data_IF_048970187264
#
_entry.id   IF_048970187264
#
_cell.length_a   1.000
_cell.length_b   1.000
_cell.length_c   1.000
_cell.angle_alpha   90.00
_cell.angle_beta   90.00
_cell.angle_gamma   90.00
#
_symmetry.space_group_name_H-M   'P 1'
#
loop_
_entity.id
_entity.type
_entity.pdbx_description
1 polymer ?
#
# COMPACT_ATOMS: atom_id res chain seq x y z
N UNK A 1 -10.77 1.72 12.37
CA UNK A 1 -11.06 0.85 10.99
C UNK A 1 -9.96 0.50 10.13
N UNK A 2 -9.55 -0.32 9.21
CA UNK A 2 -8.67 -0.62 8.37
C UNK A 2 -8.96 0.33 6.90
N UNK A 3 -8.26 0.62 6.18
CA UNK A 3 -8.15 1.50 5.24
C UNK A 3 -6.85 1.24 4.10
N UNK A 4 -7.71 0.55 3.08
CA UNK A 4 -6.32 -0.20 2.59
C UNK A 4 -7.17 0.86 0.67
N UNK A 5 -5.98 0.93 0.01
CA UNK A 5 -6.16 1.91 -0.89
C UNK A 5 -5.25 0.86 -2.12
N UNK A 6 -5.40 0.69 -3.43
CA UNK A 6 -4.99 0.59 -5.05
C UNK A 6 -4.21 1.51 -5.37
N UNK A 7 -3.52 1.54 -6.33
CA UNK A 7 -2.62 2.35 -7.07
C UNK A 7 -2.33 1.22 -8.26
N UNK A 8 -2.31 1.65 -9.64
CA UNK A 8 -2.24 0.54 -10.60
C UNK A 8 -1.14 0.91 -10.46
N UNK A 9 0.02 -0.10 -11.15
CA UNK A 9 1.66 -0.37 -11.62
C UNK A 9 1.35 0.08 -13.27
N UNK A 10 0.75 1.00 -13.75
CA UNK A 10 0.96 1.11 -15.41
C UNK A 10 2.34 2.54 -15.12
N UNK A 11 3.04 2.88 -14.16
CA UNK A 11 4.15 3.84 -14.05
C UNK A 11 4.97 3.68 -13.03
N UNK A 12 4.83 2.21 -12.86
CA UNK A 12 5.96 2.04 -12.29
C UNK A 12 7.02 1.27 -13.11
N UNK A 13 8.74 1.88 -12.93
CA UNK A 13 9.85 1.39 -13.39
C UNK A 13 10.27 0.18 -12.55
N UNK A 14 10.27 -1.10 -13.08
CA UNK A 14 11.33 -2.16 -12.72
C UNK A 14 12.69 -1.56 -13.46
N UNK A 15 13.58 -1.56 -11.94
CA UNK A 15 14.65 -1.05 -12.14
C UNK A 15 15.89 -2.55 -11.58
N UNK A 16 16.36 -2.87 -12.10
CA UNK A 16 17.41 -3.75 -12.04
C UNK A 16 18.88 -3.26 -11.66
N UNK A 17 19.17 -3.59 -10.44
CA UNK A 17 20.74 -2.92 -9.86
C UNK A 17 21.36 -4.26 -9.71
N UNK A 18 22.97 -3.70 -9.76
CA UNK A 18 23.72 -5.00 -10.07
C UNK A 18 24.28 -6.02 -11.03
N UNK A 19 25.10 -6.77 -11.24
CA UNK A 19 25.16 -7.80 -12.07
C UNK A 19 25.41 -9.34 -11.45
N UNK A 20 24.85 -10.16 -12.18
CA UNK A 20 25.22 -11.34 -11.45
C UNK A 20 24.26 -11.90 -10.44
N UNK A 21 24.81 -12.46 -9.15
CA UNK A 21 24.56 -13.03 -7.96
C UNK A 21 23.36 -11.85 -7.04
N UNK A 22 24.38 -10.46 -7.20
CA UNK A 22 24.05 -9.23 -6.58
C UNK A 22 22.92 -8.43 -7.34
N UNK A 23 22.56 -9.40 -8.46
CA UNK A 23 20.75 -8.46 -8.72
C UNK A 23 20.08 -8.34 -8.08
N UNK A 24 19.99 -7.18 -7.71
CA UNK A 24 18.39 -6.51 -7.11
C UNK A 24 17.17 -6.13 -7.64
N UNK A 25 16.20 -6.86 -8.04
CA UNK A 25 15.05 -6.09 -8.46
C UNK A 25 14.30 -4.96 -7.26
N UNK A 26 14.07 -3.80 -8.22
CA UNK A 26 13.58 -2.53 -7.57
C UNK A 26 12.01 -2.38 -8.31
N UNK A 27 10.98 -2.11 -7.51
CA UNK A 27 9.95 -1.22 -8.04
C UNK A 27 9.88 0.60 -8.05
N UNK A 28 9.66 0.84 -8.55
CA UNK A 28 9.24 3.07 -8.56
C UNK A 28 8.28 3.18 -8.99
N UNK A 29 7.38 4.24 -8.22
CA UNK A 29 5.96 4.62 -9.21
C UNK A 29 5.72 5.36 -7.90
N UNK A 30 3.75 5.76 -8.46
CA UNK A 30 3.23 6.15 -7.24
C UNK A 30 2.46 4.84 -6.96
N UNK A 31 2.65 5.46 -5.33
CA UNK A 31 1.74 4.33 -4.30
C UNK A 31 0.77 5.12 -4.20
N UNK A 32 0.22 6.08 -3.81
CA UNK A 32 -0.89 6.88 -3.67
C UNK A 32 -1.44 8.03 -4.25
N UNK A 33 -2.41 8.68 -4.22
CA UNK A 33 -2.76 10.26 -4.35
C UNK A 33 -3.00 10.92 -3.30
N UNK A 34 -2.81 12.22 -3.01
CA UNK A 34 -3.25 13.05 -2.09
C UNK A 34 -4.19 13.65 -2.67
N UNK A 35 -5.79 14.07 -2.48
CA UNK A 35 -6.43 14.92 -2.41
C UNK A 35 -7.63 14.65 -3.51
N UNK A 36 -7.40 13.80 -4.32
CA UNK A 36 -8.31 12.64 -5.34
C UNK A 36 -8.94 11.85 -4.90
N UNK A 37 -10.16 12.17 -5.22
CA UNK A 37 -11.06 10.67 -4.89
C UNK A 37 -10.80 9.01 -5.38
N UNK A 38 -10.13 8.19 -4.75
CA UNK A 38 -9.75 6.97 -5.27
C UNK A 38 -10.36 6.29 -5.86
N UNK A 39 -10.15 4.77 -6.49
CA UNK A 39 -11.16 3.60 -6.90
C UNK A 39 -12.12 3.20 -5.61
N UNK A 40 -11.94 3.17 -4.15
CA UNK A 40 -12.91 2.94 -3.29
C UNK A 40 -13.72 4.17 -2.70
N UNK A 41 -13.66 5.44 -3.47
CA UNK A 41 -14.82 6.27 -3.23
C UNK A 41 -14.10 7.42 -1.85
N UNK A 42 -12.47 7.41 -1.73
CA UNK A 42 -11.87 7.46 -0.43
C UNK A 42 -11.21 9.02 -0.83
N UNK A 43 -10.63 9.81 -0.54
CA UNK A 43 -9.63 10.88 -0.44
C UNK A 43 -9.09 11.25 0.78
N UNK A 44 -7.85 11.19 0.51
CA UNK A 44 -6.72 11.49 1.41
C UNK A 44 -6.29 12.80 1.71
N UNK A 45 -6.19 13.74 2.42
CA UNK A 45 -5.64 14.87 2.33
C UNK A 45 -4.52 14.79 2.59
N UNK A 46 -3.45 15.70 1.56
CA UNK A 46 -2.59 16.10 1.25
C UNK A 46 -1.38 15.68 2.68
N UNK A 47 -2.01 16.97 3.57
CA UNK A 47 -1.88 17.03 5.32
C UNK A 47 -1.30 15.76 6.03
N UNK A 48 -2.37 14.72 5.64
CA UNK A 48 -2.64 13.56 6.34
C UNK A 48 -1.18 12.23 5.97
N UNK A 49 -1.27 13.03 4.73
CA UNK A 49 -0.32 11.64 3.92
C UNK A 49 1.07 12.18 4.13
N UNK A 50 1.53 13.48 3.94
CA UNK A 50 2.56 14.05 4.25
C UNK A 50 2.88 13.84 5.74
N UNK A 51 2.14 14.15 6.76
CA UNK A 51 2.68 13.33 8.36
C UNK A 51 2.85 11.99 8.13
N UNK A 52 2.42 11.58 7.81
CA UNK A 52 2.58 9.81 7.59
C UNK A 52 3.88 9.26 6.59
N UNK A 53 3.80 9.72 5.77
CA UNK A 53 5.35 9.81 5.02
C UNK A 53 6.23 10.13 5.80
N UNK A 54 6.16 11.68 6.49
CA UNK A 54 7.26 11.34 7.42
C UNK A 54 7.93 10.87 8.97
N UNK A 55 6.32 10.72 9.01
CA UNK A 55 6.14 9.38 10.54
C UNK A 55 7.14 8.39 10.49
N UNK A 56 6.98 7.52 9.04
CA UNK A 56 7.46 6.00 9.01
C UNK A 56 8.71 5.96 7.96
N UNK A 57 9.65 7.77 7.70
CA UNK A 57 10.88 7.79 7.38
C UNK A 57 11.75 7.04 8.28
N UNK A 58 12.07 6.67 9.99
CA UNK A 58 12.48 6.07 10.57
C UNK A 58 12.99 4.44 10.38
N UNK A 59 11.58 3.87 9.73
CA UNK A 59 11.65 2.52 9.62
C UNK A 59 11.90 2.53 8.21
N UNK A 60 12.30 3.41 7.30
CA UNK A 60 12.94 3.07 5.95
C UNK A 60 14.11 3.36 5.84
N UNK A 61 14.66 4.15 6.67
CA UNK A 61 16.10 4.52 7.21
C UNK A 61 16.72 3.08 7.75
N UNK A 62 16.24 2.36 9.18
CA UNK A 62 16.57 0.95 9.34
C UNK A 62 16.23 0.17 8.70
N UNK A 63 15.68 0.30 7.23
CA UNK A 63 14.93 -0.92 6.36
C UNK A 63 14.38 -2.07 7.58
N UNK A 64 13.33 -1.69 8.02
CA UNK A 64 12.42 -2.33 8.44
C UNK A 64 10.91 -2.29 7.94
N UNK A 65 10.72 -1.29 7.35
CA UNK A 65 9.16 -1.28 6.28
C UNK A 65 8.96 -2.50 5.33
N UNK A 66 8.53 -3.74 5.95
CA UNK A 66 8.37 -4.58 4.82
C UNK A 66 6.92 -4.72 4.47
N UNK A 67 6.44 -4.95 3.33
CA UNK A 67 5.21 -5.11 2.78
C UNK A 67 4.76 -6.50 2.20
N UNK A 68 3.89 -6.77 1.88
CA UNK A 68 3.14 -8.55 1.95
C UNK A 68 2.77 -8.80 0.65
N UNK A 69 2.70 -9.85 0.25
CA UNK A 69 2.22 -10.33 -0.79
C UNK A 69 1.00 -10.86 -0.84
N UNK A 70 -0.30 -9.49 -1.13
CA UNK A 70 -1.68 -9.66 -0.71
C UNK A 70 -2.12 -9.16 0.41
N UNK A 71 -2.96 -9.08 0.58
CA UNK A 71 -3.34 -8.03 2.03
C UNK A 71 -3.47 -9.11 3.12
N UNK A 72 -2.34 -9.34 4.19
CA UNK A 72 -3.08 -9.65 5.01
C UNK A 72 -4.74 -9.43 5.69
N UNK A 73 -5.22 -10.40 6.63
CA UNK A 73 -6.84 -10.24 6.90
C UNK A 73 -6.49 -9.05 8.22
N UNK A 74 -5.48 -8.63 8.47
CA UNK A 74 -5.35 -7.22 9.77
C UNK A 74 -4.52 -6.41 9.42
N UNK A 75 -4.06 -6.05 10.31
CA UNK A 75 -3.36 -4.74 10.33
C UNK A 75 -1.83 -4.90 10.61
N UNK A 76 -1.52 -6.03 11.77
CA UNK A 76 -0.06 -6.66 11.57
C UNK A 76 0.59 -6.97 10.36
N UNK A 77 2.08 -6.72 10.69
CA UNK A 77 3.00 -6.73 9.83
C UNK A 77 3.58 -8.57 10.04
N UNK A 78 3.55 -9.18 9.11
CA UNK A 78 3.98 -10.90 9.47
C UNK A 78 4.99 -10.58 8.63
N UNK A 79 6.33 -11.04 9.04
CA UNK A 79 7.26 -11.44 8.21
C UNK A 79 7.68 -12.72 7.39
N UNK A 80 6.74 -13.67 7.83
CA UNK A 80 6.64 -14.60 6.91
C UNK A 80 6.25 -14.22 5.65
N UNK A 81 5.30 -13.57 5.75
CA UNK A 81 4.71 -13.10 4.13
C UNK A 81 5.38 -11.61 3.44
N UNK A 82 6.65 -10.99 4.45
CA UNK A 82 7.07 -10.08 3.31
C UNK A 82 7.37 -10.79 2.08
N UNK A 83 7.17 -9.60 0.96
CA UNK A 83 8.06 -9.89 -0.10
C UNK A 83 8.99 -8.64 -0.86
N UNK A 84 8.49 -7.51 -0.19
CA UNK A 84 9.43 -6.20 -0.26
C UNK A 84 9.71 -5.46 0.52
N UNK A 85 10.88 -4.50 0.38
CA UNK A 85 10.86 -3.65 1.40
C UNK A 85 10.96 -2.23 0.82
N UNK A 86 10.22 -1.35 1.68
CA UNK A 86 9.71 0.33 1.00
C UNK A 86 11.45 0.84 1.76
N UNK A 87 11.64 1.61 1.08
CA UNK A 87 13.29 2.04 0.40
C UNK A 87 13.41 3.50 0.26
N UNK A 88 12.38 4.16 -0.25
CA UNK A 88 11.97 5.62 -0.24
C UNK A 88 10.11 5.67 -0.50
N UNK A 89 9.76 7.02 0.46
CA UNK A 89 8.97 7.30 0.32
C UNK A 89 8.66 8.70 0.35
N UNK A 90 8.14 9.77 -0.62
CA UNK A 90 8.18 11.07 -0.72
C UNK A 90 6.33 11.61 -1.42
N UNK A 91 6.24 12.51 -0.75
CA UNK A 91 4.98 13.15 -1.25
C UNK A 91 5.57 14.28 -2.66
N UNK A 92 5.18 14.49 -3.56
CA UNK A 92 6.04 15.58 -4.73
C UNK A 92 4.82 16.60 -4.67
N UNK A 93 5.09 17.37 -5.71
CA UNK A 93 4.45 18.99 -5.97
C UNK A 93 2.98 18.27 -6.56
N UNK A 94 2.89 17.81 -6.93
CA UNK A 94 1.49 17.17 -7.89
C UNK A 94 0.69 16.32 -6.99
N UNK A 95 0.82 16.23 -5.51
CA UNK A 95 0.88 15.19 -4.58
C UNK A 95 0.43 13.36 -4.77
N UNK A 96 1.30 13.46 -5.59
CA UNK A 96 1.60 11.76 -5.49
C UNK A 96 2.64 11.47 -4.31
N UNK A 97 2.18 9.96 -3.80
CA UNK A 97 2.95 9.38 -2.91
C UNK A 97 3.93 8.48 -4.03
N UNK A 98 5.26 9.21 -3.94
CA UNK A 98 6.15 8.41 -5.03
C UNK A 98 7.48 7.01 -4.06
N UNK A 99 6.98 6.13 -4.39
CA UNK A 99 7.47 5.34 -3.85
C UNK A 99 8.58 4.35 -4.42
N UNK A 100 9.62 3.59 -3.40
CA UNK A 100 10.71 2.67 -4.18
C UNK A 100 10.30 1.70 -3.31
N UNK A 101 10.86 0.60 -3.92
CA UNK A 101 10.59 -0.98 -3.10
C UNK A 101 11.42 -1.54 -3.81
N UNK A 102 12.22 -2.47 -2.68
CA UNK A 102 13.34 -3.35 -3.10
C UNK A 102 12.83 -4.74 -3.08
N UNK A 103 12.37 -5.73 -4.02
CA UNK A 103 11.91 -7.17 -4.26
C UNK A 103 12.74 -7.97 -3.18
N UNK A 104 12.41 -8.61 -2.43
CA UNK A 104 13.27 -9.70 -1.35
C UNK A 104 13.63 -10.94 -1.45
N UNK A 105 14.21 -11.64 -1.69
CA UNK A 105 14.77 -12.85 -1.49
C UNK A 105 13.80 -13.95 -1.23
N UNK A 106 12.85 -13.35 -0.11
CA UNK A 106 11.93 -14.76 0.56
C UNK A 106 11.22 -14.89 -0.18
N UNK A 107 10.57 -16.40 0.05
CA UNK A 107 9.25 -16.89 -1.15
C UNK A 107 8.66 -16.15 -1.48
N UNK A 108 8.11 -15.35 -1.17
CA UNK A 108 6.50 -13.86 -1.49
C UNK A 108 7.48 -13.66 -2.62
N UNK A 109 8.87 -12.86 -1.88
CA UNK A 109 9.39 -11.97 -2.77
C UNK A 109 9.94 -12.86 -4.15
N UNK A 110 10.11 -14.15 -4.54
CA UNK A 110 10.72 -14.73 -5.78
C UNK A 110 9.09 -14.95 -6.11
N UNK A 111 8.06 -15.26 -5.43
CA UNK A 111 6.75 -14.91 -6.55
C UNK A 111 6.75 -13.86 -7.38
N UNK A 112 6.78 -12.57 -6.65
CA UNK A 112 6.85 -11.80 -7.10
C UNK A 112 7.85 -11.06 -8.13
N UNK A 113 9.45 -11.48 -8.34
CA UNK A 113 9.89 -11.84 -9.25
C UNK A 113 9.23 -12.29 -10.57
N UNK A 114 9.16 -13.60 -10.74
CA UNK A 114 8.77 -13.95 -11.15
C UNK A 114 7.16 -13.23 -11.76
N UNK A 115 6.53 -13.25 -11.38
CA UNK A 115 5.29 -12.43 -12.08
C UNK A 115 5.50 -11.10 -13.05
N UNK A 116 6.57 -10.24 -12.16
CA UNK A 116 7.10 -9.08 -13.14
C UNK A 116 7.61 -9.55 -14.10
N UNK A 117 8.54 -10.67 -13.75
CA UNK A 117 9.56 -11.23 -15.08
C UNK A 117 8.59 -11.94 -16.94
N UNK A 118 7.48 -12.22 -16.17
CA UNK A 118 6.35 -13.00 -16.83
C UNK A 118 5.63 -11.67 -17.43
N UNK A 119 5.63 -10.24 -17.15
CA UNK A 119 4.56 -9.57 -17.76
C UNK A 119 3.39 -9.05 -16.89
N UNK A 120 2.73 -9.79 -15.70
CA UNK A 120 2.28 -9.92 -14.97
C UNK A 120 2.08 -8.72 -14.35
N UNK A 121 0.46 -7.62 -14.30
CA UNK A 121 0.80 -6.53 -13.48
C UNK A 121 0.34 -7.05 -12.41
N UNK A 122 0.95 -6.18 -11.44
CA UNK A 122 1.13 -5.77 -9.47
C UNK A 122 0.15 -5.03 -9.30
N UNK A 123 -0.40 -4.52 -8.97
CA UNK A 123 -0.89 -3.48 -8.46
C UNK A 123 -0.28 -2.99 -6.58
N UNK A 124 -0.23 -1.99 -5.97
CA UNK A 124 0.58 -1.13 -4.71
C UNK A 124 -0.74 -0.80 -3.73
N UNK A 125 -0.81 -1.18 -2.88
CA UNK A 125 -2.09 -0.53 -2.20
C UNK A 125 -1.11 -0.27 -0.53
N UNK A 126 -1.89 0.68 0.15
CA UNK A 126 -1.50 1.70 1.45
C UNK A 126 -2.38 0.46 2.11
N UNK A 127 -2.00 0.16 3.44
CA UNK A 127 -2.76 -0.25 4.31
C UNK A 127 -2.27 0.47 5.51
N UNK A 128 -3.62 1.42 6.20
CA UNK A 128 -3.19 2.00 7.57
C UNK A 128 -4.83 1.93 8.24
N UNK A 129 -4.42 2.37 9.09
CA UNK A 129 -5.89 2.65 10.40
C UNK A 129 -6.14 4.27 10.28
N UNK A 130 -7.28 4.21 10.84
CA UNK A 130 -8.10 5.57 10.85
C UNK A 130 -9.25 5.33 10.22
N UNK A 131 -10.16 6.49 10.73
CA UNK A 131 -11.85 6.97 10.31
C UNK A 131 -11.86 7.56 9.17
N UNK A 132 -12.82 7.77 9.09
CA UNK A 132 -13.43 8.55 7.67
C UNK A 132 -14.30 9.47 8.18
N UNK A 133 -14.78 10.82 7.14
CA UNK A 133 -16.06 11.96 8.07
C UNK A 133 -16.80 11.72 6.32
N UNK A 134 -17.96 11.76 6.27
CA UNK A 134 -18.41 12.58 4.81
C UNK A 134 -18.07 13.74 4.66
N UNK A 135 -17.63 14.06 3.21
CA UNK A 135 -16.97 15.00 3.03
C UNK A 135 -18.45 15.95 1.70
N UNK A 136 -18.04 17.39 1.35
CA UNK A 136 -19.06 18.08 0.92
C UNK A 136 -19.69 17.63 -0.57
N UNK A 137 -18.83 16.65 -0.75
CA UNK A 137 -19.50 16.30 -2.23
C UNK A 137 -20.10 14.83 -2.20
N UNK A 138 -20.24 14.16 -0.92
CA UNK A 138 -20.40 12.84 -0.43
C UNK A 138 -19.38 11.58 -0.31
N UNK A 139 -18.30 12.42 -0.76
CA UNK A 139 -16.92 11.21 -0.41
C UNK A 139 -16.64 10.86 0.80
N UNK A 140 -15.88 10.50 1.39
CA UNK A 140 -15.12 9.55 2.26
C UNK A 140 -13.74 9.69 2.65
N UNK A 141 -13.80 11.30 3.54
CA UNK A 141 -12.34 11.52 3.94
C UNK A 141 -11.88 11.17 5.17
N UNK A 142 -10.66 10.76 4.57
CA UNK A 142 -9.93 10.17 5.88
C UNK A 142 -9.26 11.65 6.42
N UNK A 143 -9.56 10.89 8.04
CA UNK A 143 -9.69 11.97 9.01
C UNK A 143 -8.00 11.60 9.74
N UNK A 144 -7.66 12.72 10.64
CA UNK A 144 -6.24 12.70 10.86
C UNK A 144 -5.72 11.69 11.90
N UNK A 145 -7.03 10.67 12.31
CA UNK A 145 -6.61 9.67 12.93
C UNK A 145 -5.79 8.52 12.11
N UNK A 146 -5.97 8.62 11.44
CA UNK A 146 -5.17 7.87 10.02
C UNK A 146 -3.76 7.81 10.61
N UNK A 147 -3.27 6.21 10.36
CA UNK A 147 -1.56 5.94 10.69
C UNK A 147 -1.64 5.01 9.38
N UNK A 148 -0.60 5.29 8.58
CA UNK A 148 -0.41 4.33 7.60
C UNK A 148 0.84 3.27 8.26
N UNK A 149 0.67 2.05 8.01
CA UNK A 149 1.07 0.88 8.27
C UNK A 149 2.33 0.57 7.08
N UNK A 150 1.67 0.44 6.29
CA UNK A 150 2.59 0.07 5.52
C UNK A 150 2.21 -0.18 3.46
N UNK A 151 2.20 -0.59 2.57
CA UNK A 151 2.23 -0.43 1.46
C UNK A 151 2.36 -2.09 0.62
N UNK A 152 1.46 -2.77 0.53
CA UNK A 152 1.32 -4.20 0.05
C UNK A 152 1.22 -4.45 -1.54
N UNK A 153 1.91 -5.76 -2.12
CA UNK A 153 1.31 -5.89 -3.62
C UNK A 153 -0.23 -6.51 -3.17
N UNK A 154 -0.97 -6.22 -4.49
CA UNK A 154 -1.68 -7.12 -5.03
C UNK A 154 -2.12 -7.28 -6.41
N UNK A 155 -2.89 -7.88 -6.77
CA UNK A 155 -3.57 -7.94 -7.95
C UNK A 155 -3.88 -7.00 -8.68
N UNK A 156 -3.80 -6.85 -9.85
CA UNK A 156 -4.74 -5.86 -10.74
C UNK A 156 -6.38 -5.55 -10.12
N UNK A 157 -6.70 -4.12 -9.60
CA UNK A 157 -7.39 -4.15 -9.20
C UNK A 157 -8.90 -3.67 -10.59
N UNK A 158 -8.48 -3.66 -11.53
CA UNK A 158 -9.19 -3.82 -13.10
C UNK A 158 -10.40 -5.18 -13.00
N UNK A 159 -9.92 -6.52 -11.94
CA UNK A 159 -10.92 -7.01 -11.65
C UNK A 159 -12.17 -6.45 -11.05
N UNK A 160 -12.93 -5.94 -11.22
CA UNK A 160 -14.36 -5.67 -10.23
C UNK A 160 -14.52 -6.58 -9.87
N UNK A 161 -14.93 -6.47 -8.39
CA UNK A 161 -15.59 -7.33 -7.29
C UNK A 161 -15.02 -8.35 -6.51
N UNK A 162 -13.44 -8.17 -7.03
CA UNK A 162 -13.15 -9.37 -6.07
C UNK A 162 -12.24 -8.47 -4.52
N UNK A 163 -12.48 -7.36 -4.43
CA UNK A 163 -11.96 -6.47 -2.94
C UNK A 163 -12.58 -6.19 -2.59
N UNK A 164 -14.14 -5.13 -3.17
CA UNK A 164 -15.02 -4.36 -1.98
C UNK A 164 -15.41 -5.23 -0.87
N UNK A 165 -15.80 -6.79 -1.11
CA UNK A 165 -16.41 -7.52 -0.74
C UNK A 165 -15.59 -8.27 0.85
N UNK A 166 -14.17 -7.97 0.66
CA UNK A 166 -13.29 -8.33 1.71
C UNK A 166 -12.89 -7.29 2.27
N UNK A 167 -13.19 -5.77 2.20
CA UNK A 167 -12.56 -4.66 2.45
C UNK A 167 -14.37 -4.49 3.75
N UNK A 168 -15.60 -4.70 2.95
CA UNK A 168 -16.76 -4.82 3.34
C UNK A 168 -17.17 -5.87 4.89
N UNK A 169 -16.72 -7.03 4.47
CA UNK A 169 -16.36 -8.19 5.53
C UNK A 169 -16.00 -7.77 6.58
N UNK A 170 -14.26 -7.24 6.44
CA UNK A 170 -13.16 -6.87 7.25
C UNK A 170 -13.98 -5.65 8.35
N UNK A 171 -14.40 -4.34 8.10
CA UNK A 171 -15.22 -3.57 8.29
C UNK A 171 -16.86 -4.03 8.95
N UNK A 172 -17.17 -4.92 8.41
CA UNK A 172 -18.39 -5.42 9.35
C UNK A 172 -17.85 -6.24 10.61
N UNK A 173 -16.98 -6.83 10.43
CA UNK A 173 -16.17 -7.71 11.28
C UNK A 173 -16.06 -6.90 12.78
N UNK A 174 -15.14 -5.79 12.50
CA UNK A 174 -14.60 -4.73 13.21
C UNK A 174 -15.82 -4.25 13.92
N UNK A 175 -16.62 -3.77 13.27
CA UNK A 175 -18.07 -3.14 14.00
C UNK A 175 -18.64 -4.31 14.96
N UNK A 176 -18.68 -5.53 14.61
CA UNK A 176 -19.44 -6.16 15.76
C UNK A 176 -18.41 -6.91 16.78
N UNK A 177 -17.41 -6.70 16.48
CA UNK A 177 -16.22 -6.86 17.37
C UNK A 177 -16.05 -5.80 18.45
N UNK A 178 -16.35 -4.33 18.29
CA UNK A 178 -16.91 -3.20 19.04
C UNK A 178 -18.00 -3.31 19.79
N UNK A 179 -18.78 -4.17 19.08
CA UNK A 179 -20.25 -4.08 19.96
C UNK A 179 -20.09 -5.38 21.31
N UNK A 180 -19.35 -5.86 21.08
CA UNK A 180 -19.31 -7.16 22.14
C UNK A 180 -18.52 -6.55 23.50
N UNK A 181 -18.03 -5.96 23.51
CA UNK A 181 -17.40 -4.70 24.79
C UNK A 181 -18.09 -3.92 25.40
#
# INVERSE_FOLDING_TARGET
MLLVEYSLLDKFQVINEGTGANKKLKIRGRFQKCDEQNNNGRVYPRKILESQVKVIQDKISERSLVGALDHPPNDAIHLSQASHLITSLKVDKAGDVIGEAEILSTPNGKIVEALLSDGVKIGISSRGLGSVSEGRMGEAVVNEDFKLITFDLVSDPSTKGAFPDLCESMVENSQKAQKII
#
